data_IF_160660573099
#
_entry.id   IF_160660573099
#
_cell.length_a   1.000
_cell.length_b   1.000
_cell.length_c   1.000
_cell.angle_alpha   90.00
_cell.angle_beta   90.00
_cell.angle_gamma   90.00
#
_symmetry.space_group_name_H-M   'P 1'
#
loop_
_entity.id
_entity.type
_entity.pdbx_description
1 polymer ?
#
# COMPACT_ATOMS: atom_id res chain seq x y z
N UNK A 1 -30.26 -10.82 15.87
CA UNK A 1 -29.18 -11.16 15.43
C UNK A 1 -29.31 -11.81 14.11
N UNK A 2 -30.31 -12.96 13.96
CA UNK A 2 -30.18 -13.33 12.61
C UNK A 2 -31.11 -12.35 11.28
N UNK A 3 -31.92 -11.65 11.46
CA UNK A 3 -32.16 -10.43 10.76
C UNK A 3 -30.97 -9.30 10.14
N UNK A 4 -30.57 -9.15 11.12
CA UNK A 4 -29.65 -8.09 10.68
C UNK A 4 -28.04 -8.84 9.78
N UNK A 5 -28.16 -10.04 10.36
CA UNK A 5 -27.03 -11.28 9.85
C UNK A 5 -27.48 -11.28 7.81
N UNK A 6 -28.90 -11.56 8.01
CA UNK A 6 -29.54 -11.62 6.09
C UNK A 6 -29.49 -10.22 5.38
N UNK A 7 -29.73 -8.92 6.37
CA UNK A 7 -29.25 -7.87 5.54
C UNK A 7 -27.96 -7.78 5.29
N UNK A 8 -26.79 -7.93 6.24
CA UNK A 8 -25.43 -7.84 5.62
C UNK A 8 -24.84 -8.77 4.44
N UNK A 9 -25.84 -9.84 4.29
CA UNK A 9 -25.48 -11.09 3.32
C UNK A 9 -26.03 -10.50 1.96
N UNK A 10 -27.24 -10.49 2.23
CA UNK A 10 -27.93 -9.82 0.91
C UNK A 10 -27.79 -8.69 0.18
N UNK A 11 -26.78 -7.33 0.92
CA UNK A 11 -26.43 -6.40 0.41
C UNK A 11 -24.60 -6.50 0.27
N UNK A 12 -23.86 -7.49 0.77
CA UNK A 12 -22.70 -7.56 0.29
C UNK A 12 -22.92 -8.73 -0.89
N UNK A 13 -23.91 -9.42 -1.49
CA UNK A 13 -23.73 -10.23 -2.32
C UNK A 13 -24.60 -9.27 -3.58
N UNK A 14 -25.05 -8.65 -3.58
CA UNK A 14 -25.67 -7.36 -4.88
C UNK A 14 -24.53 -6.35 -5.26
N UNK A 15 -23.58 -6.16 -4.73
CA UNK A 15 -22.50 -5.42 -5.18
C UNK A 15 -20.90 -6.09 -6.19
N UNK A 16 -21.95 -6.77 -7.49
CA UNK A 16 -20.94 -7.60 -8.27
C UNK A 16 -20.79 -6.27 -9.54
N UNK A 17 -19.54 -5.93 -9.16
CA UNK A 17 -19.13 -4.74 -10.11
C UNK A 17 -19.27 -5.66 -11.54
N UNK A 18 -19.89 -4.43 -12.00
CA UNK A 18 -20.21 -4.29 -13.72
C UNK A 18 -21.45 -3.73 -14.11
N UNK A 19 -22.98 -4.49 -13.02
CA UNK A 19 -24.62 -3.83 -13.11
C UNK A 19 -25.04 -3.31 -11.99
N UNK A 20 -24.85 -1.89 -12.42
CA UNK A 20 -25.34 -1.20 -11.27
C UNK A 20 -27.24 -1.48 -11.42
N UNK A 21 -27.67 -2.45 -11.29
CA UNK A 21 -29.05 -2.60 -10.58
C UNK A 21 -29.24 -2.07 -9.43
N UNK A 22 -30.65 -0.67 -9.37
CA UNK A 22 -31.01 -0.53 -8.56
C UNK A 22 -31.36 -1.67 -7.37
N UNK A 23 -31.58 -1.16 -6.27
CA UNK A 23 -32.47 -2.27 -5.27
C UNK A 23 -33.50 -2.92 -5.88
N UNK A 24 -33.96 -4.25 -6.05
CA UNK A 24 -34.75 -4.52 -7.23
C UNK A 24 -35.96 -4.28 -5.97
N UNK A 25 -37.09 -3.86 -6.53
CA UNK A 25 -38.48 -3.95 -6.58
C UNK A 25 -38.75 -5.41 -5.39
N UNK A 26 -38.04 -6.35 -5.69
CA UNK A 26 -38.03 -7.59 -5.05
C UNK A 26 -37.29 -7.36 -3.49
N UNK A 27 -36.22 -6.82 -3.22
CA UNK A 27 -35.68 -6.76 -1.81
C UNK A 27 -36.89 -5.92 -1.12
N UNK A 28 -37.24 -5.10 -1.68
CA UNK A 28 -38.07 -4.23 -0.89
C UNK A 28 -39.07 -4.80 -0.55
N UNK A 29 -39.70 -5.67 -1.30
CA UNK A 29 -41.11 -6.48 -0.82
C UNK A 29 -41.02 -7.81 0.49
N UNK A 30 -39.36 -8.14 -0.30
CA UNK A 30 -38.80 -8.71 1.29
C UNK A 30 -39.04 -8.68 2.39
N UNK A 31 -38.20 -7.58 2.39
CA UNK A 31 -38.10 -7.23 3.46
C UNK A 31 -39.60 -6.26 4.55
N UNK A 32 -40.74 -5.75 3.39
CA UNK A 32 -42.13 -5.35 3.87
C UNK A 32 -42.23 -6.82 3.93
N UNK A 33 -42.75 -7.83 3.49
CA UNK A 33 -43.32 -9.31 3.83
C UNK A 33 -42.81 -9.63 5.44
N UNK A 34 -41.26 -9.16 5.31
CA UNK A 34 -40.78 -10.21 6.88
C UNK A 34 -41.09 -9.43 7.93
N UNK A 35 -41.93 -7.88 7.95
CA UNK A 35 -42.14 -7.15 8.70
C UNK A 35 -43.55 -7.59 8.78
N UNK A 36 -44.38 -7.73 7.91
CA UNK A 36 -45.36 -7.63 7.88
C UNK A 36 -45.94 -9.83 8.81
N UNK A 37 -44.84 -10.54 8.50
CA UNK A 37 -45.14 -11.46 9.35
C UNK A 37 -44.74 -11.67 10.57
N UNK A 38 -44.09 -10.38 10.66
CA UNK A 38 -43.61 -10.45 12.24
C UNK A 38 -44.17 -9.43 12.54
N UNK A 39 -45.15 -8.71 12.46
CA UNK A 39 -46.27 -8.12 13.11
C UNK A 39 -47.67 -9.16 13.26
N UNK A 40 -47.76 -9.87 12.46
CA UNK A 40 -48.59 -11.06 12.73
C UNK A 40 -48.24 -12.06 13.95
N UNK A 41 -47.22 -12.22 13.51
CA UNK A 41 -46.65 -13.56 14.57
C UNK A 41 -46.55 -12.67 15.96
N UNK A 42 -46.14 -11.71 16.01
CA UNK A 42 -45.77 -10.49 17.61
C UNK A 42 -47.32 -10.32 17.91
N UNK A 43 -48.57 -10.02 17.09
CA UNK A 43 -50.00 -9.54 18.04
C UNK A 43 -50.62 -10.38 17.55
N UNK A 44 -50.30 -11.62 17.38
CA UNK A 44 -51.28 -13.00 17.01
C UNK A 44 -52.67 -12.70 16.40
N UNK A 45 -52.18 -11.88 15.32
CA UNK A 45 -53.75 -11.39 14.22
C UNK A 45 -53.46 -11.84 13.02
N UNK A 46 -54.40 -12.83 13.18
CA UNK A 46 -54.74 -13.56 11.69
C UNK A 46 -53.96 -12.66 10.58
N UNK A 47 -53.74 -13.17 9.66
CA UNK A 47 -53.58 -12.71 8.08
C UNK A 47 -54.01 -11.66 8.02
N UNK A 48 -55.43 -11.75 7.20
CA UNK A 48 -56.55 -11.40 6.63
C UNK A 48 -56.36 -9.85 7.21
N UNK A 49 -56.44 -9.71 8.52
CA UNK A 49 -56.36 -8.59 9.33
C UNK A 49 -55.13 -7.66 9.12
N UNK A 50 -53.81 -8.41 8.94
CA UNK A 50 -52.89 -7.84 8.85
C UNK A 50 -52.90 -6.91 8.03
N UNK A 51 -53.36 -7.74 6.34
CA UNK A 51 -53.45 -7.74 4.92
C UNK A 51 -53.89 -6.58 5.15
N UNK A 52 -55.53 -6.43 5.73
CA UNK A 52 -56.00 -4.85 5.84
C UNK A 52 -55.51 -3.86 6.51
N UNK A 53 -54.62 -4.33 7.31
CA UNK A 53 -53.67 -3.60 7.82
C UNK A 53 -52.55 -2.88 6.79
N UNK A 54 -51.86 -3.82 6.16
CA UNK A 54 -50.78 -3.10 5.23
C UNK A 54 -51.55 -2.43 3.96
N UNK A 55 -52.83 -2.90 2.96
CA UNK A 55 -53.09 -2.00 2.45
C UNK A 55 -53.80 -0.66 3.09
N UNK A 56 -53.91 -0.43 4.08
CA UNK A 56 -54.72 0.68 4.56
C UNK A 56 -53.42 2.24 3.91
N UNK A 57 -54.44 3.21 4.36
CA UNK A 57 -53.22 4.35 3.71
C UNK A 57 -51.88 4.62 4.62
N UNK A 58 -51.92 4.04 6.01
CA UNK A 58 -50.95 3.97 6.81
C UNK A 58 -49.75 3.06 6.48
N UNK A 59 -50.41 1.99 6.34
CA UNK A 59 -49.77 0.38 5.82
C UNK A 59 -48.67 0.88 4.71
N UNK A 60 -49.62 1.43 3.87
CA UNK A 60 -48.99 1.80 2.66
C UNK A 60 -47.79 2.97 3.03
N UNK A 61 -48.04 3.77 3.67
CA UNK A 61 -47.18 4.58 3.66
C UNK A 61 -46.03 3.82 4.89
N UNK A 62 -46.03 3.43 5.42
CA UNK A 62 -45.27 2.65 6.23
C UNK A 62 -44.25 1.44 5.33
N UNK A 63 -44.71 1.41 4.12
CA UNK A 63 -44.14 0.03 3.77
C UNK A 63 -43.11 0.90 1.98
N UNK A 64 -43.84 2.41 2.01
CA UNK A 64 -42.93 3.47 1.61
C UNK A 64 -41.81 3.57 2.14
N UNK A 65 -42.16 3.90 3.45
CA UNK A 65 -41.04 4.05 4.03
C UNK A 65 -39.92 3.34 4.31
N UNK A 66 -40.72 1.58 4.34
CA UNK A 66 -39.30 0.33 4.34
C UNK A 66 -38.92 0.82 2.79
N UNK A 67 -39.80 0.98 1.90
CA UNK A 67 -38.73 0.52 0.62
C UNK A 67 -37.65 2.08 0.46
N UNK A 68 -37.84 3.18 1.12
CA UNK A 68 -36.94 4.16 0.79
C UNK A 68 -35.73 4.21 1.77
N UNK A 69 -36.38 3.57 3.53
CA UNK A 69 -34.83 3.39 3.75
C UNK A 69 -34.04 2.32 3.21
N UNK A 70 -34.62 0.84 2.50
CA UNK A 70 -33.52 0.39 1.91
C UNK A 70 -33.05 0.53 1.30
N UNK A 71 -33.33 1.40 -0.35
CA UNK A 71 -32.81 2.36 -0.66
C UNK A 71 -31.72 3.15 -0.35
N UNK A 72 -32.16 3.78 0.31
CA UNK A 72 -30.64 4.82 1.11
C UNK A 72 -29.72 3.42 1.74
N UNK A 73 -29.86 2.68 2.18
CA UNK A 73 -29.00 2.00 2.52
C UNK A 73 -27.98 0.92 1.28
N UNK A 74 -28.82 0.36 0.48
CA UNK A 74 -27.96 0.50 -0.39
C UNK A 74 -27.64 0.78 -1.00
N UNK A 75 -27.82 2.36 -1.23
CA UNK A 75 -26.90 3.22 -2.24
C UNK A 75 -25.42 3.60 -1.09
N UNK A 76 -25.95 3.92 0.23
CA UNK A 76 -24.36 3.83 1.08
C UNK A 76 -23.47 2.64 0.81
N UNK A 77 -24.12 1.27 0.47
CA UNK A 77 -23.04 -0.05 0.04
C UNK A 77 -22.41 0.04 -0.93
N UNK A 78 -23.19 0.59 -1.67
CA UNK A 78 -22.48 0.31 -3.51
C UNK A 78 -21.64 1.58 -3.44
N UNK A 79 -21.78 2.79 -2.62
CA UNK A 79 -20.92 4.19 -2.36
C UNK A 79 -19.57 3.10 -1.71
N UNK A 80 -19.66 2.46 -0.80
CA UNK A 80 -18.89 1.90 0.21
C UNK A 80 -17.73 1.31 -0.52
N UNK A 81 -18.29 0.20 -1.36
CA UNK A 81 -17.78 -1.02 -2.32
C UNK A 81 -17.00 -0.19 -3.26
N UNK A 82 -17.75 0.98 -3.98
CA UNK A 82 -16.96 1.73 -4.94
C UNK A 82 -15.70 1.92 -5.15
N UNK A 83 -16.04 2.63 -3.44
CA UNK A 83 -15.03 3.38 -2.73
C UNK A 83 -13.98 2.27 -2.25
N UNK A 84 -14.00 1.30 -1.83
CA UNK A 84 -13.02 0.64 -1.44
C UNK A 84 -12.33 -0.40 -2.95
N UNK A 85 -13.36 -0.79 -3.43
CA UNK A 85 -12.42 -1.01 -5.29
C UNK A 85 -11.87 -0.25 -5.80
N UNK A 86 -12.22 0.99 -5.90
CA UNK A 86 -11.44 2.36 -6.16
C UNK A 86 -9.94 2.30 -5.54
N UNK A 87 -9.98 2.18 -4.84
CA UNK A 87 -8.90 3.03 -3.32
C UNK A 87 -7.82 0.87 -3.41
N UNK A 88 -8.10 0.04 -3.33
CA UNK A 88 -7.13 -0.79 -3.56
C UNK A 88 -6.74 -1.31 -4.55
N UNK A 89 -7.69 -0.57 -6.08
CA UNK A 89 -6.44 -0.52 -7.03
C UNK A 89 -6.21 0.16 -7.67
N UNK A 90 -6.17 1.88 -7.04
CA UNK A 90 -5.17 2.84 -6.85
C UNK A 90 -4.03 2.84 -6.06
N UNK A 91 -4.28 1.99 -4.95
CA UNK A 91 -3.06 1.41 -3.70
C UNK A 91 -2.30 0.79 -4.57
N UNK A 92 -3.24 -0.51 -4.95
CA UNK A 92 -2.08 -1.51 -5.62
C UNK A 92 -1.25 -1.08 -6.36
N UNK A 93 -2.10 -0.31 -7.40
CA UNK A 93 -0.77 0.02 -8.91
C UNK A 93 0.07 1.23 -8.57
N UNK A 94 -0.56 1.88 -7.68
CA UNK A 94 0.88 2.82 -7.18
C UNK A 94 2.04 2.29 -5.84
N UNK A 95 1.44 1.16 -5.53
CA UNK A 95 2.80 0.33 -4.91
C UNK A 95 3.41 -0.37 -5.64
N UNK A 96 2.96 -1.00 -6.43
CA UNK A 96 3.88 -1.77 -7.47
C UNK A 96 5.00 -0.68 -8.11
N UNK A 97 4.52 0.11 -8.94
CA UNK A 97 5.41 1.64 -9.10
C UNK A 97 5.93 1.93 -8.66
N UNK A 98 5.80 2.21 -7.46
CA UNK A 98 7.37 3.31 -6.56
C UNK A 98 7.96 1.75 -5.89
N UNK A 99 7.47 0.29 -5.82
CA UNK A 99 8.35 -0.71 -6.08
C UNK A 99 9.19 -1.04 -6.93
N UNK A 100 8.25 -0.61 -8.27
CA UNK A 100 9.30 -1.04 -9.59
C UNK A 100 10.59 0.43 -9.48
N UNK A 101 9.80 1.55 -9.39
CA UNK A 101 11.14 2.48 -8.74
C UNK A 101 12.32 2.43 -8.14
N UNK A 102 11.84 1.64 -6.72
CA UNK A 102 13.10 0.93 -5.94
C UNK A 102 13.87 0.03 -6.64
N UNK A 103 13.35 -1.06 -7.42
CA UNK A 103 14.37 -2.30 -7.93
C UNK A 103 15.13 -1.46 -9.23
N UNK A 104 14.55 -0.23 -10.15
CA UNK A 104 15.33 0.38 -10.77
C UNK A 104 16.73 1.28 -9.99
N UNK A 105 16.47 1.82 -9.07
CA UNK A 105 17.26 2.30 -8.22
C UNK A 105 18.22 1.37 -7.88
N UNK A 106 18.13 -0.14 -7.34
CA UNK A 106 18.69 -0.69 -7.03
C UNK A 106 19.52 -1.48 -7.99
N UNK A 107 19.17 -1.91 -9.16
CA UNK A 107 19.58 -2.00 -10.43
C UNK A 107 20.92 -1.25 -10.85
N UNK A 108 20.93 -0.47 -10.94
CA UNK A 108 21.38 1.22 -11.29
C UNK A 108 22.69 0.91 -10.02
N UNK A 109 22.10 1.35 -8.70
CA UNK A 109 23.06 1.09 -7.84
C UNK A 109 24.24 0.16 -7.85
N UNK A 110 23.84 -1.22 -7.93
CA UNK A 110 24.18 -3.13 -8.53
C UNK A 110 25.66 -2.44 -9.58
N UNK A 111 24.67 -2.06 -10.77
CA UNK A 111 26.13 -1.74 -11.93
C UNK A 111 26.77 -0.72 -11.71
N UNK A 112 26.48 0.36 -10.93
CA UNK A 112 27.81 1.48 -10.46
C UNK A 112 28.30 0.75 -9.47
N UNK A 113 28.22 0.29 -8.69
CA UNK A 113 28.98 -0.79 -7.79
C UNK A 113 30.45 -1.11 -8.18
N UNK A 114 29.18 -1.97 -9.14
CA UNK A 114 30.44 -3.14 -10.23
C UNK A 114 31.57 -2.51 -10.69
N UNK A 115 30.78 -1.59 -11.50
CA UNK A 115 31.92 -0.63 -12.53
C UNK A 115 33.05 0.17 -11.56
N UNK A 116 32.94 0.74 -10.09
CA UNK A 116 33.41 1.24 -9.87
C UNK A 116 34.64 0.48 -9.03
N UNK A 117 34.59 -0.84 -8.60
CA UNK A 117 34.60 -1.83 -7.68
C UNK A 117 36.08 -2.06 -9.12
N UNK A 118 35.28 -2.53 -10.38
CA UNK A 118 36.11 -3.09 -11.06
C UNK A 118 37.71 -2.03 -11.97
N UNK A 119 37.07 -0.43 -11.93
CA UNK A 119 37.92 -0.04 -11.71
C UNK A 119 39.37 0.52 -10.95
N UNK A 120 38.28 0.41 -9.64
CA UNK A 120 39.67 0.61 -8.55
C UNK A 120 40.25 -0.36 -8.36
N UNK A 121 39.89 -1.80 -8.53
CA UNK A 121 40.30 -3.00 -8.48
C UNK A 121 41.62 -3.13 -9.21
N UNK A 122 40.94 -2.21 -10.61
CA UNK A 122 42.36 -2.39 -12.07
C UNK A 122 43.60 -1.03 -11.65
N UNK A 123 43.13 -0.64 -11.26
CA UNK A 123 44.18 1.09 -10.63
C UNK A 123 44.95 0.60 -9.41
N UNK A 124 44.94 -0.62 -8.26
CA UNK A 124 45.49 -1.29 -7.89
C UNK A 124 46.05 -1.98 -8.18
N UNK A 125 46.27 -2.72 -9.03
CA UNK A 125 46.84 -4.33 -10.25
C UNK A 125 47.44 -3.22 -10.89
N UNK A 126 47.51 -2.23 -11.46
CA UNK A 126 48.07 -1.27 -12.05
C UNK A 126 49.58 -0.85 -11.53
N UNK A 127 48.94 -0.66 -10.33
CA UNK A 127 50.06 0.54 -9.30
C UNK A 127 50.86 -0.39 -8.66
N UNK A 128 50.50 -1.51 -8.29
CA UNK A 128 51.30 -3.10 -7.80
C UNK A 128 52.13 -3.76 -9.25
N UNK A 129 51.42 -3.68 -10.46
CA UNK A 129 52.49 -3.95 -11.11
C UNK A 129 53.43 -2.77 -11.51
N UNK A 130 53.49 -1.88 -11.68
CA UNK A 130 54.39 -0.55 -12.37
C UNK A 130 55.44 -0.82 -10.84
N UNK A 131 55.00 -0.63 -9.72
CA UNK A 131 56.00 -1.38 -8.18
C UNK A 131 57.02 -2.65 -8.18
N UNK A 132 56.83 -3.50 -9.03
CA UNK A 132 57.28 -4.71 -9.55
C UNK A 132 58.09 -4.52 -10.53
N UNK A 133 57.79 -4.05 -11.50
CA UNK A 133 58.46 -3.55 -12.65
C UNK A 133 59.97 -2.71 -11.95
N UNK A 134 59.57 -1.72 -11.53
CA UNK A 134 60.37 -1.06 -10.53
C UNK A 134 61.83 -1.22 -10.17
N UNK A 135 60.89 -2.56 -9.12
CA UNK A 135 62.21 -3.50 -8.09
C UNK A 135 62.67 -4.42 -9.37
N UNK A 136 62.48 -4.60 -10.64
CA UNK A 136 63.23 -5.52 -11.36
C UNK A 136 64.19 -4.64 -12.16
N UNK A 137 63.88 -3.46 -11.99
CA UNK A 137 65.02 -2.49 -13.08
C UNK A 137 65.88 -2.40 -11.85
N UNK A 138 65.66 -2.24 -10.45
CA UNK A 138 66.77 -2.00 -9.37
C UNK A 138 67.76 -3.42 -9.24
N UNK A 139 66.42 -5.01 -9.53
CA UNK A 139 67.60 -5.82 -9.23
C UNK A 139 68.34 -5.75 -10.53
N UNK A 140 68.40 -5.78 -11.67
CA UNK A 140 68.87 -5.98 -13.05
C UNK A 140 70.26 -4.92 -13.14
N UNK A 141 69.91 -3.77 -12.71
CA UNK A 141 71.37 -3.15 -12.20
C UNK A 141 72.15 -3.07 -11.25
N UNK A 142 72.04 -3.85 -10.26
CA UNK A 142 73.12 -4.28 -9.36
C UNK A 142 73.64 -5.62 -9.59
N UNK A 143 72.63 -6.67 -10.31
CA UNK A 143 73.40 -7.61 -10.91
C UNK A 143 74.31 -7.43 -11.82
N UNK A 144 74.30 -6.32 -13.03
CA UNK A 144 74.58 -5.71 -13.75
C UNK A 144 76.16 -5.06 -13.44
N UNK A 145 76.47 -4.60 -12.20
CA UNK A 145 77.15 -3.84 -11.61
C UNK A 145 77.98 -5.06 -10.61
N UNK A 146 77.42 -6.64 -10.63
CA UNK A 146 78.54 -7.45 -9.57
C UNK A 146 78.29 -7.07 -8.56
N UNK A 147 77.33 -6.44 -7.86
CA UNK A 147 76.93 -5.78 -6.54
C UNK A 147 76.21 -7.12 -5.52
N UNK A 148 76.49 -7.87 -4.95
CA UNK A 148 75.59 -8.56 -4.27
C UNK A 148 75.13 -8.29 -3.16
N UNK A 149 75.73 -7.09 -2.48
CA UNK A 149 75.56 -6.37 -1.05
C UNK A 149 74.58 -5.42 -1.69
N UNK A 150 75.16 -4.55 -2.53
CA UNK A 150 73.88 -3.82 -3.23
C UNK A 150 72.58 -3.97 -3.64
N UNK A 151 72.74 -5.50 -4.30
CA UNK A 151 71.36 -5.98 -4.65
C UNK A 151 70.86 -6.40 -3.48
N UNK A 152 70.78 -6.92 -2.08
CA UNK A 152 70.27 -7.37 -1.06
C UNK A 152 70.00 -6.20 -0.05
N UNK A 153 70.39 -5.02 0.12
CA UNK A 153 70.19 -4.03 0.71
C UNK A 153 68.80 -3.13 -0.48
N UNK A 154 69.23 -3.44 -1.62
CA UNK A 154 68.06 -2.61 -2.28
C UNK A 154 67.04 -3.23 -2.18
N UNK A 155 67.09 -4.90 -2.75
CA UNK A 155 65.80 -5.82 -2.71
C UNK A 155 64.90 -5.48 -1.38
N UNK A 156 65.80 -5.71 -0.36
CA UNK A 156 65.03 -5.50 1.16
C UNK A 156 63.99 -4.13 1.06
N UNK A 157 64.88 -2.75 0.94
CA UNK A 157 64.26 -1.59 0.86
C UNK A 157 63.03 -1.64 0.04
N UNK A 158 62.94 -2.02 -1.48
CA UNK A 158 62.11 -2.13 -2.56
C UNK A 158 60.95 -2.88 -2.13
N UNK A 159 61.27 -4.04 -1.54
CA UNK A 159 59.81 -5.00 -0.95
C UNK A 159 59.29 -4.30 0.13
N UNK A 160 60.05 -3.63 0.87
CA UNK A 160 58.96 -2.75 2.20
C UNK A 160 58.73 -1.84 1.41
N UNK A 161 58.86 -0.87 0.84
CA UNK A 161 58.28 0.27 -0.14
C UNK A 161 57.14 -0.37 -0.96
N UNK A 162 57.16 -1.80 -1.98
CA UNK A 162 55.94 -2.37 -2.62
C UNK A 162 54.62 -3.27 -0.91
N UNK A 163 55.53 -3.34 0.02
CA UNK A 163 54.41 -3.88 1.16
C UNK A 163 53.72 -2.81 1.64
N UNK A 164 54.46 -1.39 1.66
CA UNK A 164 54.22 -0.35 2.30
C UNK A 164 52.64 0.18 1.13
N UNK A 165 52.87 0.49 0.61
CA UNK A 165 52.06 0.98 -0.96
C UNK A 165 51.14 0.07 -1.04
N UNK A 166 51.30 -1.55 -1.39
CA UNK A 166 50.32 -2.09 -1.75
C UNK A 166 48.96 -2.04 -0.32
N UNK A 167 49.62 -1.96 0.74
CA UNK A 167 48.67 -1.91 2.41
C UNK A 167 47.75 -0.11 1.81
N UNK A 168 48.77 0.44 1.55
CA UNK A 168 47.98 1.78 1.82
C UNK A 168 47.04 1.95 0.73
N UNK A 169 47.06 1.61 -0.64
CA UNK A 169 46.00 1.39 -1.87
C UNK A 169 45.39 0.59 -1.36
N UNK A 170 45.30 -0.56 -0.75
CA UNK A 170 44.01 -1.79 -0.12
C UNK A 170 43.27 -0.63 0.77
N UNK A 171 43.91 -0.33 1.84
CA UNK A 171 43.19 0.73 2.89
C UNK A 171 42.23 1.78 2.17
N UNK A 172 42.31 2.64 0.79
CA UNK A 172 42.00 3.15 0.12
C UNK A 172 40.69 2.73 -0.85
N UNK A 173 41.04 1.51 -0.83
CA UNK A 173 40.37 0.76 -1.72
C UNK A 173 38.96 0.39 -0.92
N UNK A 174 39.02 -0.04 0.59
CA UNK A 174 38.42 -0.39 1.47
C UNK A 174 37.36 0.78 2.26
N UNK A 175 38.10 2.30 2.21
CA UNK A 175 37.55 3.15 2.50
C UNK A 175 36.40 3.87 1.26
N UNK A 176 36.49 3.59 -0.08
CA UNK A 176 35.92 3.72 -1.17
C UNK A 176 34.70 2.79 -1.25
N UNK A 177 34.67 1.79 -1.11
CA UNK A 177 34.09 0.42 -0.34
C UNK A 177 32.66 0.62 0.74
N UNK A 178 33.27 1.45 1.63
CA UNK A 178 32.79 1.39 2.70
C UNK A 178 31.33 3.01 2.42
N UNK A 179 32.37 3.67 1.74
CA UNK A 179 31.15 4.93 1.18
C UNK A 179 30.43 4.48 0.38
N UNK A 180 30.35 3.47 -0.69
CA UNK A 180 29.65 3.35 -1.66
C UNK A 180 28.57 2.68 -1.07
N UNK A 181 28.50 1.64 0.08
CA UNK A 181 27.98 0.66 0.66
C UNK A 181 26.86 1.75 1.75
N UNK A 182 28.08 2.38 2.67
CA UNK A 182 27.11 3.84 3.04
C UNK A 182 26.16 4.56 2.31
N UNK A 183 26.50 4.84 1.07
CA UNK A 183 25.55 5.95 0.20
C UNK A 183 24.46 5.16 -0.18
N UNK A 184 24.27 3.93 -0.63
CA UNK A 184 23.32 2.94 -0.51
C UNK A 184 22.66 3.06 0.49
N UNK A 185 22.85 2.47 1.55
CA UNK A 185 22.04 2.80 2.85
C UNK A 185 21.11 3.92 3.05
N UNK A 186 21.68 4.98 2.58
CA UNK A 186 20.98 6.41 2.59
C UNK A 186 20.09 6.54 1.83
N UNK A 187 20.49 5.77 0.81
CA UNK A 187 19.40 5.94 -0.59
C UNK A 187 18.22 5.43 -0.39
N UNK A 188 18.40 4.01 -0.02
CA UNK A 188 17.31 2.53 0.29
C UNK A 188 16.29 3.39 1.70
N UNK A 189 17.08 3.97 2.67
CA UNK A 189 16.32 4.32 4.03
C UNK A 189 15.51 5.73 3.55
N UNK A 190 15.79 6.68 2.42
CA UNK A 190 15.70 7.69 2.22
C UNK A 190 14.07 7.37 0.85
N UNK A 191 14.23 6.35 0.04
CA UNK A 191 13.19 5.76 -0.52
C UNK A 191 11.87 5.25 0.30
N UNK A 192 12.26 4.17 0.99
CA UNK A 192 11.89 3.63 1.90
C UNK A 192 10.59 4.88 3.05
N UNK A 193 11.44 6.02 3.49
CA UNK A 193 10.85 7.05 3.67
C UNK A 193 9.88 7.57 3.40
N UNK A 194 10.59 7.91 2.25
CA UNK A 194 9.48 8.68 0.60
C UNK A 194 8.41 7.50 0.39
N UNK A 195 8.94 6.51 0.32
CA UNK A 195 7.16 5.45 0.16
C UNK A 195 6.28 5.61 1.31
N UNK A 196 6.85 5.62 2.86
CA UNK A 196 6.28 5.37 3.75
C UNK A 196 5.30 6.99 3.84
N UNK A 197 5.62 8.08 3.49
CA UNK A 197 5.04 9.30 3.62
C UNK A 197 4.23 9.43 1.96
N UNK A 198 4.33 8.47 1.59
CA UNK A 198 2.97 8.90 0.58
C UNK A 198 1.67 8.25 0.64
N UNK A 199 2.04 7.13 1.22
CA UNK A 199 1.03 5.70 2.06
C UNK A 199 -0.05 6.89 2.73
N UNK A 200 0.62 6.94 4.46
CA UNK A 200 -0.04 7.00 5.27
C UNK A 200 -0.74 8.22 5.51
N UNK A 201 -0.50 9.56 4.87
CA UNK A 201 -1.59 10.59 4.50
C UNK A 201 -3.16 10.06 3.62
N UNK A 202 -2.54 9.53 2.91
CA UNK A 202 -3.95 8.93 1.95
C UNK A 202 -4.68 7.58 2.46
N UNK A 203 -4.74 6.72 3.61
CA UNK A 203 -5.02 6.20 4.60
C UNK A 203 -5.89 7.07 5.24
N UNK A 204 -5.97 8.04 5.51
CA UNK A 204 -6.57 9.50 6.19
C UNK A 204 -7.70 9.75 5.87
N UNK A 205 -6.85 10.11 4.40
CA UNK A 205 -8.08 11.39 3.27
C UNK A 205 -9.31 10.07 3.12
N UNK A 206 -8.59 8.80 2.73
CA UNK A 206 -9.88 7.43 2.39
C UNK A 206 -10.86 7.16 3.60
N UNK A 207 -10.18 7.53 4.59
CA UNK A 207 -10.94 6.71 6.19
C UNK A 207 -11.83 8.50 6.59
N UNK A 208 -11.66 9.77 6.16
CA UNK A 208 -12.21 10.67 6.40
C UNK A 208 -13.53 10.83 5.19
N UNK A 209 -13.49 10.20 4.13
CA UNK A 209 -14.61 9.77 3.16
C UNK A 209 -15.51 9.04 3.49
N UNK A 210 -15.20 7.97 4.22
CA UNK A 210 -16.07 6.84 4.64
C UNK A 210 -16.88 7.37 5.81
N UNK A 211 -15.96 8.29 7.04
CA UNK A 211 -16.79 8.87 8.15
C UNK A 211 -17.47 9.92 7.04
N UNK A 212 -17.40 10.28 6.37
CA UNK A 212 -18.63 11.72 5.80
C UNK A 212 -19.87 10.84 5.16
N UNK A 213 -19.57 9.78 4.28
CA UNK A 213 -20.90 8.82 3.64
C UNK A 213 -21.31 8.11 4.94
N UNK A 214 -20.85 7.66 6.08
CA UNK A 214 -21.28 7.14 7.28
C UNK A 214 -22.36 8.32 8.04
N UNK A 215 -21.67 9.66 7.66
CA UNK A 215 -22.95 10.32 8.59
C UNK A 215 -23.82 10.94 7.90
N UNK A 216 -23.44 11.15 6.20
CA UNK A 216 -25.26 11.04 5.50
C UNK A 216 -25.92 10.32 5.33
N UNK A 217 -25.72 8.96 5.80
CA UNK A 217 -26.58 8.12 6.02
C UNK A 217 -27.53 7.89 7.27
N UNK A 218 -26.34 8.73 8.16
CA UNK A 218 -27.42 8.63 9.47
C UNK A 218 -28.07 9.60 9.49
N UNK A 219 -27.91 10.84 8.84
CA UNK A 219 -28.59 12.20 8.68
C UNK A 219 -30.04 11.76 7.64
N UNK A 220 -29.69 11.31 6.76
CA UNK A 220 -30.65 10.50 5.49
C UNK A 220 -31.57 9.93 6.43
N UNK A 221 -31.62 8.62 7.01
CA UNK A 221 -32.27 7.75 8.33
C UNK A 221 -32.70 8.98 9.27
N UNK A 222 -32.19 9.64 9.96
CA UNK A 222 -32.62 10.50 10.94
C UNK A 222 -33.81 11.50 10.39
N UNK A 223 -33.68 12.21 8.98
CA UNK A 223 -34.74 12.81 8.56
C UNK A 223 -36.12 11.97 8.12
N UNK A 224 -36.03 10.54 7.47
CA UNK A 224 -36.84 9.76 7.25
C UNK A 224 -37.53 9.90 8.63
N UNK A 225 -37.15 9.36 9.76
CA UNK A 225 -37.72 9.19 11.21
C UNK A 225 -38.67 10.27 11.28
N UNK A 226 -38.00 11.82 11.55
CA UNK A 226 -38.30 12.81 11.50
C UNK A 226 -40.19 13.25 11.15
N UNK A 227 -39.62 12.65 9.73
CA UNK A 227 -40.56 12.95 9.06
C UNK A 227 -42.01 12.10 8.84
N UNK A 228 -41.71 11.28 9.24
CA UNK A 228 -42.72 9.92 9.87
C UNK A 228 -43.28 10.58 11.39
N UNK A 229 -42.50 10.91 11.68
CA UNK A 229 -42.92 11.01 13.16
C UNK A 229 -44.00 12.84 12.71
N UNK A 230 -43.70 13.57 12.35
CA UNK A 230 -44.82 14.58 11.91
C UNK A 230 -46.02 14.00 11.38
N UNK A 231 -45.48 13.28 10.13
CA UNK A 231 -47.42 12.55 9.70
C UNK A 231 -48.28 12.44 10.38
N UNK A 232 -47.60 11.49 11.84
CA UNK A 232 -48.69 10.66 12.74
C UNK A 232 -49.21 11.65 13.31
N UNK A 233 -48.90 13.16 13.65
CA UNK A 233 -49.24 14.53 14.47
C UNK A 233 -50.31 15.15 13.95
N UNK A 234 -49.95 15.35 12.28
CA UNK A 234 -50.97 15.68 11.69
C UNK A 234 -52.47 15.19 11.30
N UNK A 235 -52.52 13.68 11.40
CA UNK A 235 -53.84 12.44 11.32
C UNK A 235 -54.75 12.46 12.65
N UNK A 236 -53.91 13.66 14.10
CA UNK A 236 -54.79 13.60 15.31
C UNK A 236 -55.53 14.60 15.59
N UNK A 237 -55.01 15.79 14.47
CA UNK A 237 -56.53 16.92 14.64
C UNK A 237 -57.61 17.15 13.66
#
# INVERSE_FOLDING_TARGET
MKILAVFILVFLTGCNGGHHEHPSQFQAELVQDAYWRYVQKSTSTPWEYVEDIRYSPPGQYLCSLIAESIEIIYNFFCNVYTHILWWTNNFYRKFCHEVDHLKHDLEHFLLYLEADLHYHAKELAAQTRSKLEELKECAAHYIEALDPKGLKIALLEKTQELHEHVHESLEEFKVTIFSLVYRFEVKLTRTTYSLNKKIVPRRRRHWGKLNKASDSLKNDLEHLWEDWAKSQKRTTE
#
